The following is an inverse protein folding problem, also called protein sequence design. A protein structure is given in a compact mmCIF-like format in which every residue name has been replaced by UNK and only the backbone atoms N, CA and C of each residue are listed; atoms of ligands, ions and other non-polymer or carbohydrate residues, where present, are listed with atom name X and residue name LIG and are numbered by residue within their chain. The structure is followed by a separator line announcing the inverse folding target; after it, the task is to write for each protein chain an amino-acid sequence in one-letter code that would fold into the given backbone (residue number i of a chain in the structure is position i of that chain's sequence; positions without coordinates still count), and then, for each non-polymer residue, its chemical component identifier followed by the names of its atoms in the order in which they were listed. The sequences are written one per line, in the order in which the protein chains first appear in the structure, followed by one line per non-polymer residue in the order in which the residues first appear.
data_IF_179476881470
#
_entry.id   IF_179476881470
#
_cell.length_a   1.000
_cell.length_b   1.000
_cell.length_c   1.000
_cell.angle_alpha   90.00
_cell.angle_beta   90.00
_cell.angle_gamma   90.00
#
_symmetry.space_group_name_H-M   'P 1'
#
loop_
_entity.id
_entity.type
_entity.pdbx_description
1 polymer ?
#
# COMPACT_ATOMS: atom_id res chain seq x y z
N UNK A 1 -5.66 25.94 8.99
CA UNK A 1 -5.96 24.65 8.56
C UNK A 1 -6.84 23.56 8.07
N UNK A 2 -6.91 23.07 7.01
CA UNK A 2 -8.00 22.23 6.89
C UNK A 2 -7.57 20.66 7.41
N UNK A 3 -8.36 20.54 8.45
CA UNK A 3 -8.21 19.11 9.04
C UNK A 3 -8.89 17.89 7.87
N UNK A 4 -7.94 17.56 7.96
CA UNK A 4 -7.80 16.36 6.86
C UNK A 4 -9.00 15.07 7.44
N UNK A 5 -9.37 14.87 6.45
CA UNK A 5 -10.77 13.68 6.84
C UNK A 5 -9.62 12.63 7.31
N UNK A 6 -10.17 11.99 8.67
CA UNK A 6 -9.69 10.16 9.32
C UNK A 6 -9.99 9.60 8.04
N UNK A 7 -9.29 8.51 8.52
CA UNK A 7 -9.71 7.66 7.30
C UNK A 7 -10.84 6.66 7.68
N UNK A 8 -11.25 6.73 6.29
CA UNK A 8 -12.77 5.51 6.33
C UNK A 8 -12.77 4.35 7.09
N UNK A 9 -11.88 3.96 6.91
CA UNK A 9 -10.98 2.65 7.43
C UNK A 9 -9.79 2.70 8.29
N UNK A 10 -10.06 1.66 9.42
CA UNK A 10 -9.17 2.22 10.93
C UNK A 10 -7.87 0.84 10.32
N UNK A 11 -6.58 1.78 9.65
CA UNK A 11 -5.41 1.18 9.12
C UNK A 11 -4.79 0.29 9.85
N UNK A 12 -5.10 0.16 10.57
CA UNK A 12 -4.50 -0.79 12.08
C UNK A 12 -5.36 -2.16 11.87
N UNK A 13 -6.60 -2.07 11.45
CA UNK A 13 -7.31 -3.48 11.40
C UNK A 13 -7.60 -3.98 9.62
N UNK A 14 -6.80 -2.95 8.74
CA UNK A 14 -6.54 -3.40 7.26
C UNK A 14 -5.24 -3.90 7.52
N UNK A 15 -4.41 -3.88 7.68
CA UNK A 15 -2.76 -4.45 7.58
C UNK A 15 -2.41 -5.29 8.74
N UNK A 16 -1.87 -6.23 8.24
CA UNK A 16 -0.83 -6.71 9.32
C UNK A 16 0.42 -6.50 9.91
N UNK A 17 0.51 -5.23 9.73
CA UNK A 17 1.58 -4.38 9.56
C UNK A 17 0.95 -3.81 11.05
N UNK A 18 2.60 -3.72 11.83
CA UNK A 18 2.67 -2.89 12.79
C UNK A 18 3.17 -1.29 12.70
N UNK A 19 2.75 -0.39 13.33
CA UNK A 19 4.03 0.76 13.68
C UNK A 19 5.10 0.40 13.87
N UNK A 20 6.54 1.10 13.13
CA UNK A 20 6.43 2.10 12.08
C UNK A 20 5.85 1.79 10.85
N UNK A 21 6.06 0.43 10.74
CA UNK A 21 5.70 -0.12 9.43
C UNK A 21 4.46 0.24 8.55
N UNK A 22 3.81 0.83 9.12
CA UNK A 22 2.14 1.31 8.63
C UNK A 22 3.01 2.59 7.38
N UNK A 23 3.16 2.66 6.37
CA UNK A 23 3.35 3.99 5.80
C UNK A 23 2.40 4.16 4.80
N UNK A 24 1.44 4.03 4.90
CA UNK A 24 0.43 5.10 4.30
C UNK A 24 -0.76 4.88 5.65
N UNK A 25 -1.12 6.16 5.41
CA UNK A 25 -1.49 7.37 6.11
C UNK A 25 -3.12 7.01 6.58
N UNK A 26 -3.89 7.36 5.67
CA UNK A 26 -5.87 6.60 6.18
C UNK A 26 -6.16 6.20 4.21
N UNK A 27 -7.20 5.87 4.62
CA UNK A 27 -7.99 4.97 2.95
C UNK A 27 -9.09 6.85 2.95
N UNK A 28 -9.06 7.32 1.59
CA UNK A 28 -9.44 8.09 1.00
C UNK A 28 -11.13 7.56 0.04
N UNK A 29 -10.77 6.81 -0.83
CA UNK A 29 -12.12 6.57 -1.08
C UNK A 29 -11.56 4.86 -1.25
N UNK A 30 -12.97 3.74 -1.46
CA UNK A 30 -12.98 3.05 -1.99
C UNK A 30 -13.99 2.18 -2.74
N UNK A 31 -13.90 1.72 -3.44
CA UNK A 31 -14.99 0.62 -4.29
C UNK A 31 -14.73 -0.76 -4.51
N UNK A 32 -16.02 -1.35 -5.56
CA UNK A 32 -15.29 -2.64 -5.38
C UNK A 32 -14.03 -3.30 -6.70
N UNK A 33 -13.14 -2.35 -6.91
CA UNK A 33 -12.31 -2.31 -8.28
C UNK A 33 -11.01 -1.14 -7.42
N UNK A 34 -11.43 -0.62 -6.72
CA UNK A 34 -10.04 0.54 -6.52
C UNK A 34 -10.26 0.37 -5.26
N UNK A 35 -9.15 1.47 -4.63
CA UNK A 35 -8.70 1.85 -3.48
C UNK A 35 -7.94 2.95 -3.08
N UNK A 36 -7.70 4.24 -2.85
CA UNK A 36 -7.37 5.18 -2.78
C UNK A 36 -6.84 5.39 -1.14
N UNK A 37 -5.44 5.80 -1.49
CA UNK A 37 -5.04 5.77 0.39
C UNK A 37 -4.20 7.14 0.20
N UNK A 38 -3.60 7.88 1.30
CA UNK A 38 -3.32 8.89 1.48
C UNK A 38 -1.81 8.66 1.87
N UNK A 39 -0.87 9.61 1.53
CA UNK A 39 0.63 9.61 2.33
C UNK A 39 0.95 10.83 2.87
N UNK A 40 1.79 11.11 3.38
CA UNK A 40 2.05 12.59 4.12
C UNK A 40 3.86 12.15 3.75
N UNK A 41 4.49 13.33 2.96
CA UNK A 41 5.63 12.91 3.61
C UNK A 41 6.62 13.86 4.62
N UNK A 42 6.92 13.04 5.70
CA UNK A 42 7.26 13.60 6.90
C UNK A 42 8.32 13.21 7.54
N UNK A 43 9.25 14.04 8.54
CA UNK A 43 10.10 14.14 8.24
C UNK A 43 10.87 13.21 9.24
N UNK A 44 9.74 12.32 10.19
CA UNK A 44 9.60 11.89 11.12
C UNK A 44 9.25 9.73 10.29
N UNK A 45 9.14 9.53 9.22
CA UNK A 45 9.19 8.50 8.56
C UNK A 45 9.94 7.62 8.74
N UNK A 46 10.24 6.46 8.70
CA UNK A 46 11.55 6.09 8.92
C UNK A 46 12.32 5.76 7.71
N UNK A 47 11.89 5.94 6.44
CA UNK A 47 12.69 5.95 5.00
C UNK A 47 13.07 7.26 5.01
N UNK A 48 12.72 8.23 5.49
CA UNK A 48 12.69 9.88 4.93
C UNK A 48 14.67 10.09 5.46
N UNK A 49 15.15 10.50 4.21
CA UNK A 49 16.84 11.20 4.59
C UNK A 49 16.37 12.56 4.31
N UNK A 50 16.97 13.32 5.49
CA UNK A 50 17.16 14.67 5.77
C UNK A 50 17.96 15.59 4.74
N UNK A 51 17.10 16.55 4.25
CA UNK A 51 17.42 17.41 3.12
C UNK A 51 17.67 16.92 1.86
N UNK A 52 16.51 15.78 1.55
CA UNK A 52 16.29 14.91 0.10
C UNK A 52 14.96 14.47 0.25
N UNK A 53 14.35 13.60 1.12
CA UNK A 53 12.44 12.66 1.27
C UNK A 53 12.76 11.84 1.25
N UNK A 54 11.78 11.17 1.08
CA UNK A 54 11.46 9.99 0.84
C UNK A 54 11.97 9.46 -0.63
N UNK A 55 12.99 8.20 -0.73
CA UNK A 55 13.47 7.88 -1.83
C UNK A 55 12.62 7.40 -2.52
N UNK A 56 12.22 7.50 -4.26
CA UNK A 56 11.11 7.17 -5.22
C UNK A 56 11.13 5.26 -5.11
N UNK A 57 11.98 4.61 -4.59
CA UNK A 57 11.75 3.06 -4.31
C UNK A 57 10.45 3.16 -3.29
N UNK A 58 10.52 3.49 -2.40
CA UNK A 58 9.61 3.26 -1.21
C UNK A 58 8.34 3.71 -2.15
N UNK A 59 7.49 3.95 -2.84
CA UNK A 59 6.43 3.88 -3.59
C UNK A 59 5.71 2.62 -3.69
N UNK A 60 6.69 1.30 -3.98
CA UNK A 60 6.60 0.37 -4.30
C UNK A 60 5.76 -0.29 -3.14
N UNK A 61 6.47 -0.16 -1.81
CA UNK A 61 5.47 -0.53 -1.06
C UNK A 61 4.65 0.00 -0.42
N UNK A 62 4.61 1.80 -0.52
CA UNK A 62 3.14 2.43 -0.42
C UNK A 62 2.13 1.66 -1.28
N UNK A 63 2.27 1.19 -2.48
CA UNK A 63 1.25 0.54 -3.58
C UNK A 63 1.25 -0.83 -2.77
N UNK A 64 2.15 -1.67 -2.86
CA UNK A 64 1.94 -2.62 -1.63
C UNK A 64 0.93 -2.77 -0.48
N UNK A 65 0.99 -1.73 -0.11
CA UNK A 65 0.61 -1.53 1.45
C UNK A 65 -1.44 -0.67 1.08
N UNK A 66 -1.67 -0.53 -0.05
CA UNK A 66 -2.62 0.23 -0.49
C UNK A 66 -3.02 -1.24 -0.60
N UNK A 67 -2.54 -2.27 -2.10
CA UNK A 67 -3.21 -3.30 -2.08
C UNK A 67 -3.58 -4.40 -0.91
N UNK A 68 -2.62 -4.25 -0.22
CA UNK A 68 -3.46 -5.02 1.23
C UNK A 68 -4.62 -4.49 1.81
N UNK A 69 -4.41 -3.21 2.14
CA UNK A 69 -5.79 -2.33 2.80
C UNK A 69 -7.12 -2.73 1.79
N UNK A 70 -7.08 -2.95 0.53
CA UNK A 70 -8.23 -3.32 -0.49
C UNK A 70 -8.53 -4.65 0.04
N UNK A 71 -7.57 -5.27 0.24
CA UNK A 71 -8.08 -6.65 0.69
C UNK A 71 -8.53 -7.03 1.72
N UNK A 72 -7.59 -5.90 2.48
CA UNK A 72 -8.12 -5.97 4.34
C UNK A 72 -9.36 -5.80 4.79
N UNK A 73 -10.02 -4.97 3.78
CA UNK A 73 -11.41 -4.06 3.81
C UNK A 73 -12.46 -5.03 3.46
N UNK A 74 -11.89 -5.92 2.74
CA UNK A 74 -12.85 -7.05 1.80
C UNK A 74 -13.23 -8.00 3.00
N UNK A 75 -11.83 -8.55 3.70
CA UNK A 75 -12.02 -9.15 4.56
C UNK A 75 -12.31 -8.95 6.00
N UNK A 76 -12.64 -7.82 6.31
CA UNK A 76 -13.17 -6.68 7.37
C UNK A 76 -14.71 -6.95 6.70
N UNK A 77 -15.68 -6.88 5.71
CA UNK A 77 -16.86 -6.94 5.29
C UNK A 77 -17.25 -8.17 5.23
N UNK A 78 -16.55 -9.25 4.76
CA UNK A 78 -17.05 -10.49 5.50
C UNK A 78 -16.53 -11.45 6.86
N UNK A 79 -16.50 -10.15 7.68
CA UNK A 79 -15.87 -11.04 9.22
C UNK A 79 -14.94 -11.85 9.06
N UNK A 80 -14.06 -11.83 8.19
CA UNK A 80 -12.64 -12.79 7.98
C UNK A 80 -11.69 -11.93 8.30
N UNK A 81 -10.44 -12.60 8.88
CA UNK A 81 -9.84 -12.28 9.30
C UNK A 81 -8.65 -11.58 8.25
N UNK A 82 -7.84 -10.72 8.72
CA UNK A 82 -7.04 -10.02 7.76
C UNK A 82 -5.62 -10.73 7.61
N UNK A 83 -5.59 -11.17 6.10
CA UNK A 83 -4.12 -12.44 5.84
C UNK A 83 -3.18 -11.57 5.24
N UNK A 84 -1.66 -11.68 5.62
CA UNK A 84 -0.45 -11.29 5.29
C UNK A 84 -0.23 -11.71 3.62
N UNK A 85 0.00 -11.05 2.80
CA UNK A 85 0.03 -10.85 1.83
C UNK A 85 1.35 -10.67 1.51
N UNK A 86 2.21 -11.45 0.23
CA UNK A 86 3.49 -11.17 -0.27
C UNK A 86 3.69 -10.41 -1.65
N UNK A 87 4.45 -9.66 -1.65
CA UNK A 87 4.90 -9.26 -3.30
C UNK A 87 5.30 -10.09 -4.38
N UNK A 88 4.65 -10.73 -5.17
CA UNK A 88 5.29 -11.89 -5.92
C UNK A 88 6.31 -11.16 -7.10
N UNK A 89 6.14 -9.71 -7.42
CA UNK A 89 6.45 -8.96 -8.94
C UNK A 89 6.06 -7.54 -8.74
N UNK A 90 7.04 -6.98 -9.23
CA UNK A 90 6.43 -5.66 -9.87
C UNK A 90 6.64 -5.44 -11.31
N UNK A 91 5.85 -4.85 -11.90
CA UNK A 91 5.89 -4.72 -13.68
C UNK A 91 5.90 -3.21 -14.02
N UNK A 92 6.79 -2.93 -14.68
CA UNK A 92 7.13 -1.22 -15.48
C UNK A 92 7.09 -0.47 -14.21
N UNK A 93 7.85 -0.63 -13.16
CA UNK A 93 7.96 0.44 -12.51
C UNK A 93 8.29 2.14 -12.77
N UNK A 94 7.77 2.55 -12.79
CA UNK A 94 8.55 4.39 -13.28
C UNK A 94 7.92 4.89 -12.07
N UNK A 95 9.12 5.89 -11.99
CA UNK A 95 8.91 7.33 -10.95
C UNK A 95 9.79 8.41 -11.69
N UNK A 96 8.70 9.22 -11.74
CA UNK A 96 9.35 10.36 -12.42
C UNK A 96 10.23 11.25 -11.80
N UNK A 97 10.08 11.58 -10.23
CA UNK A 97 11.01 11.74 -9.64
C UNK A 97 11.90 10.53 -7.98
N UNK A 98 13.36 11.62 -8.33
CA UNK A 98 13.95 10.86 -7.56
C UNK A 98 13.84 10.36 -6.01
N UNK A 99 13.06 11.38 -5.58
CA UNK A 99 12.73 11.33 -4.03
C UNK A 99 11.20 12.33 -3.90
N UNK A 100 10.47 11.81 -3.06
CA UNK A 100 9.53 12.89 -2.57
C UNK A 100 9.58 13.69 -1.53
N UNK A 101 9.43 14.94 -1.45
CA UNK A 101 9.88 16.14 -0.78
C UNK A 101 9.34 15.91 0.68
N UNK A 102 9.87 16.55 1.50
CA UNK A 102 9.03 17.04 2.78
C UNK A 102 7.44 17.93 2.53
N UNK A 103 6.91 17.38 3.47
CA UNK A 103 5.19 18.07 3.00
C UNK A 103 4.32 17.58 1.65
N UNK A 104 5.06 16.96 1.19
CA UNK A 104 4.04 16.45 -0.20
C UNK A 104 2.62 15.68 0.58
N UNK A 105 1.80 15.65 -0.10
CA UNK A 105 0.71 14.87 0.15
C UNK A 105 0.43 14.18 -1.29
N UNK A 106 0.30 12.88 -0.85
CA UNK A 106 0.21 11.99 -2.35
C UNK A 106 -1.17 11.09 -1.64
N UNK A 107 -1.22 10.91 -2.90
CA UNK A 107 -2.58 9.71 -3.61
C UNK A 107 -2.22 8.69 -4.39
N UNK A 108 -2.08 7.42 -3.30
CA UNK A 108 -2.06 6.30 -3.91
C UNK A 108 -3.42 5.45 -4.34
N UNK A 109 -3.05 5.23 -5.53
CA UNK A 109 -4.28 4.69 -6.51
C UNK A 109 -4.03 2.96 -6.28
N UNK A 110 -4.70 2.08 -6.37
CA UNK A 110 -4.45 0.24 -6.28
C UNK A 110 -6.17 0.20 -7.24
N UNK A 111 -6.01 -0.46 -8.34
CA UNK A 111 -6.94 -1.18 -9.00
C UNK A 111 -6.88 -2.20 -9.72
N UNK A 112 -7.77 -3.09 -9.00
CA UNK A 112 -7.59 -4.88 -9.10
C UNK A 112 -8.29 -5.38 -10.98
N UNK A 113 -6.92 -6.02 -11.15
CA UNK A 113 -6.89 -5.52 -12.86
C UNK A 113 -7.58 -7.05 -13.09
N UNK A 114 -6.75 -8.48 -12.04
CA UNK A 114 -7.19 -9.51 -12.07
C UNK A 114 -7.29 -10.12 -10.72
N UNK A 115 -7.91 -11.53 -10.45
CA UNK A 115 -7.72 -12.03 -9.18
C UNK A 115 -8.50 -13.88 -9.60
N UNK A 116 -7.74 -14.23 -8.85
CA UNK A 116 -8.27 -15.85 -8.41
C UNK A 116 -8.02 -15.85 -7.20
N UNK A 117 -8.17 -17.12 -6.46
CA UNK A 117 -7.96 -17.27 -4.94
C UNK A 117 -7.55 -16.93 -4.11
N UNK A 118 -6.03 -17.38 -4.74
CA UNK A 118 -5.22 -16.48 -3.96
C UNK A 118 -4.44 -15.21 -4.05
N UNK A 119 -4.21 -15.21 -5.90
CA UNK A 119 -3.36 -13.94 -6.23
C UNK A 119 -3.80 -13.16 -6.96
N UNK A 120 -3.90 -12.11 -6.98
CA UNK A 120 -4.36 -10.61 -7.75
C UNK A 120 -2.89 -9.80 -8.12
N UNK A 121 -3.44 -9.26 -9.31
CA UNK A 121 -2.51 -8.11 -9.90
C UNK A 121 -3.73 -7.03 -9.86
N UNK A 122 -2.98 -5.66 -9.31
CA UNK A 122 -2.99 -4.62 -9.37
C UNK A 122 -2.62 -3.23 -10.47
N UNK A 123 -3.13 -2.19 -10.71
CA UNK A 123 -2.49 -1.58 -11.15
C UNK A 123 -2.29 -0.12 -10.22
N UNK A 124 -1.11 0.08 -9.78
CA UNK A 124 -0.85 1.18 -9.30
C UNK A 124 -0.11 2.49 -9.67
N UNK A 125 -0.32 3.68 -8.75
CA UNK A 125 -0.29 5.23 -9.45
C UNK A 125 0.12 5.96 -8.09
N UNK A 126 1.18 6.88 -8.13
CA UNK A 126 0.84 7.96 -6.84
C UNK A 126 1.00 9.03 -7.58
N UNK A 127 -0.04 10.13 -6.83
CA UNK A 127 0.01 11.26 -7.61
C UNK A 127 -0.06 12.32 -6.52
N UNK A 128 0.67 13.20 -7.00
CA UNK A 128 0.30 14.15 -6.36
C UNK A 128 -0.79 15.18 -6.06
N UNK A 129 -1.39 15.77 -4.77
CA UNK A 129 -2.44 16.37 -4.37
C UNK A 129 -2.72 17.44 -5.17
N UNK A 130 -1.32 18.35 -4.93
CA UNK A 130 -1.42 19.75 -5.17
C UNK A 130 -1.81 19.96 -6.53
N UNK A 131 -1.39 19.06 -7.64
CA UNK A 131 -1.59 19.55 -9.03
C UNK A 131 -2.19 18.03 -10.04
N UNK A 132 -2.47 17.29 -8.87
CA UNK A 132 -2.85 15.68 -9.68
C UNK A 132 -1.89 15.14 -10.79
N UNK A 133 -0.20 15.16 -10.41
CA UNK A 133 0.64 15.06 -11.45
C UNK A 133 0.71 13.49 -10.97
N UNK A 134 0.47 12.34 -11.88
CA UNK A 134 1.08 11.13 -11.68
C UNK A 134 2.43 11.68 -11.56
N UNK A 135 2.93 10.22 -10.43
CA UNK A 135 4.61 10.60 -10.27
C UNK A 135 5.18 9.32 -10.48
N UNK A 136 4.20 8.34 -9.79
CA UNK A 136 4.96 6.85 -10.24
C UNK A 136 3.43 5.79 -10.74
N UNK A 137 4.02 5.04 -11.20
CA UNK A 137 2.86 3.61 -11.40
C UNK A 137 3.92 2.53 -11.49
N UNK A 138 3.19 1.46 -11.03
CA UNK A 138 3.44 0.07 -11.49
C UNK A 138 2.38 -1.11 -11.74
N UNK A 139 2.76 -2.22 -11.97
CA UNK A 139 1.91 -3.18 -11.81
C UNK A 139 1.86 -4.33 -10.85
N UNK A 140 1.90 -4.23 -9.53
CA UNK A 140 2.14 -5.59 -8.75
C UNK A 140 1.42 -7.02 -8.80
N UNK A 141 2.04 -7.69 -8.51
CA UNK A 141 1.02 -8.81 -8.08
C UNK A 141 1.36 -9.49 -7.46
N UNK A 142 0.17 -9.84 -6.29
CA UNK A 142 0.40 -10.11 -4.55
C UNK A 142 -0.51 -11.69 -4.56
N UNK A 143 0.55 -12.43 -3.53
CA UNK A 143 0.09 -13.76 -3.15
C UNK A 143 -0.42 -13.22 -1.69
N UNK A 144 -1.66 -13.89 -1.51
CA UNK A 144 -2.10 -13.92 -0.07
C UNK A 144 -2.88 -15.58 0.46
N UNK A 145 -1.88 -16.13 0.43
CA UNK A 145 -2.38 -17.84 0.41
C UNK A 145 -2.98 -17.59 2.24
N UNK A 146 -4.11 -18.60 1.69
CA UNK A 146 -5.25 -19.35 3.02
C UNK A 146 -4.41 -19.49 4.11
N UNK A 147 -3.39 -20.28 4.00
CA UNK A 147 -2.29 -20.50 5.39
C UNK A 147 -0.81 -19.86 4.76
N UNK A 148 -0.57 -19.15 5.64
CA UNK A 148 0.28 -18.87 5.33
C UNK A 148 1.30 -19.27 6.33
N UNK A 149 1.22 -19.57 7.12
CA UNK A 149 1.89 -20.70 7.87
C UNK A 149 2.82 -21.85 7.55
N UNK A 150 1.51 -22.46 6.58
CA UNK A 150 1.96 -23.77 6.06
C UNK A 150 2.66 -23.22 4.77
N UNK A 151 2.59 -22.59 3.74
CA UNK A 151 3.41 -21.97 2.74
C UNK A 151 4.89 -21.52 3.39
N UNK A 152 4.53 -21.04 4.43
CA UNK A 152 6.41 -20.46 4.94
C UNK A 152 6.89 -21.94 5.57
N UNK A 153 6.50 -22.91 6.18
CA UNK A 153 7.22 -23.73 6.64
C UNK A 153 7.76 -24.92 5.56
N UNK A 154 7.00 -24.90 4.61
CA UNK A 154 7.52 -25.88 3.25
C UNK A 154 8.79 -24.73 3.16
N UNK A 155 9.02 -24.09 3.10
CA UNK A 155 10.21 -23.04 2.94
C UNK A 155 11.12 -22.99 3.65
N UNK A 156 11.09 -23.44 5.25
CA UNK A 156 11.93 -23.56 6.09
C UNK A 156 11.57 -22.45 6.62
N UNK A 157 10.85 -21.71 7.25
CA UNK A 157 10.61 -20.58 7.49
C UNK A 157 9.65 -20.58 8.59
N UNK A 158 9.77 -20.12 9.77
CA UNK A 158 8.97 -20.47 11.06
C UNK A 158 8.21 -19.43 11.55
N UNK A 159 6.71 -19.64 11.53
CA UNK A 159 6.39 -18.03 11.79
C UNK A 159 5.71 -18.27 13.17
N UNK A 160 5.80 -17.53 14.14
CA UNK A 160 5.36 -17.29 15.39
C UNK A 160 3.80 -17.13 15.42
#
# INVERSE_FOLDING_TARGET
MTERPGSILPMDRLLPHAAPMILIDDVLERDEACLKAGVTVRADSIFFEAGRGIPAHVAIEWMAQTCGAFVGAEALERGLPVRLGMLLGTREFRCDVPWFTQGEHLVVNVTLIFRDDEMGAFDCTVARVADDEILAKATLTLYQPADLAAVLAGQGVKVR
#
